data_IF_324412139629
#
_entry.id   IF_324412139629
#
_cell.length_a   1.000
_cell.length_b   1.000
_cell.length_c   1.000
_cell.angle_alpha   90.00
_cell.angle_beta   90.00
_cell.angle_gamma   90.00
#
_symmetry.space_group_name_H-M   'P 1'
#
loop_
_entity.id
_entity.type
_entity.pdbx_description
1 polymer ?
#
# COMPACT_ATOMS: atom_id res chain seq x y z
N UNK A 1 -14.64 -3.98 2.09
CA UNK A 1 -14.14 -2.61 0.68
C UNK A 1 -15.56 -2.15 0.07
N UNK A 2 -15.07 -1.27 -0.30
CA UNK A 2 -16.65 -0.62 -1.05
C UNK A 2 -16.27 -0.29 -2.35
N UNK A 3 -14.84 -0.12 -2.44
CA UNK A 3 -14.40 -0.18 -3.67
C UNK A 3 -13.94 -1.00 -4.69
N UNK A 4 -13.56 -2.28 -4.40
CA UNK A 4 -14.19 -3.17 -4.72
C UNK A 4 -15.16 -4.47 -5.17
N UNK A 5 -14.78 -5.09 -6.31
CA UNK A 5 -15.48 -6.74 -5.80
C UNK A 5 -14.14 -7.63 -6.26
N UNK A 6 -14.63 -8.92 -5.23
CA UNK A 6 -13.75 -10.08 -5.05
C UNK A 6 -14.51 -11.13 -5.89
N UNK A 7 -13.84 -11.83 -6.81
CA UNK A 7 -14.64 -12.99 -7.85
C UNK A 7 -13.55 -14.06 -7.79
N UNK A 8 -14.05 -15.03 -7.26
CA UNK A 8 -12.33 -15.93 -7.27
C UNK A 8 -11.23 -15.43 -6.74
N UNK A 9 -10.30 -15.51 -7.96
CA UNK A 9 -9.04 -15.40 -7.58
C UNK A 9 -8.52 -14.14 -8.27
N UNK A 10 -9.47 -13.37 -8.51
CA UNK A 10 -9.68 -11.83 -9.30
C UNK A 10 -10.28 -10.80 -7.83
N UNK A 11 -9.87 -9.60 -8.06
CA UNK A 11 -10.36 -8.25 -7.44
C UNK A 11 -10.79 -7.11 -8.85
N UNK A 12 -11.74 -6.72 -8.99
CA UNK A 12 -12.49 -6.03 -10.19
C UNK A 12 -12.21 -4.68 -9.26
N UNK A 13 -11.39 -3.54 -9.44
CA UNK A 13 -11.86 -2.47 -9.23
C UNK A 13 -12.58 -1.47 -10.57
N UNK A 14 -13.73 -1.09 -10.24
CA UNK A 14 -14.43 0.02 -11.17
C UNK A 14 -14.11 1.15 -11.05
N UNK A 15 -14.08 1.96 -12.08
CA UNK A 15 -14.32 3.51 -12.13
C UNK A 15 -15.57 3.77 -11.15
N UNK A 16 -15.25 4.61 -10.18
CA UNK A 16 -16.44 4.57 -9.10
C UNK A 16 -17.20 5.85 -9.80
N UNK A 17 -16.74 6.82 -10.93
CA UNK A 17 -17.67 7.74 -11.00
C UNK A 17 -18.58 7.24 -12.41
N UNK A 18 -18.17 6.19 -13.15
CA UNK A 18 -18.60 5.56 -13.90
C UNK A 18 -20.22 4.79 -13.85
N UNK A 19 -19.51 3.74 -12.57
CA UNK A 19 -20.45 2.99 -11.92
C UNK A 19 -21.87 3.95 -11.04
N UNK A 20 -21.61 4.89 -10.67
CA UNK A 20 -22.39 6.17 -9.98
C UNK A 20 -23.22 6.59 -10.88
N UNK A 21 -22.80 6.80 -12.28
CA UNK A 21 -23.54 7.47 -13.30
C UNK A 21 -24.86 6.32 -13.93
N UNK A 22 -24.19 4.95 -14.13
CA UNK A 22 -25.21 3.75 -14.48
C UNK A 22 -25.92 3.16 -13.56
N UNK A 23 -25.83 3.91 -12.24
CA UNK A 23 -26.83 3.90 -10.77
C UNK A 23 -27.85 4.89 -11.11
N UNK A 24 -29.08 3.80 -11.16
CA UNK A 24 -30.79 4.52 -11.59
C UNK A 24 -30.91 5.85 -10.08
N UNK A 25 -31.07 6.86 -10.91
CA UNK A 25 -31.37 8.22 -9.69
C UNK A 25 -32.20 8.10 -8.02
N UNK A 26 -33.70 6.94 -8.72
CA UNK A 26 -34.01 6.75 -6.90
C UNK A 26 -32.85 6.06 -5.85
N UNK A 27 -32.17 5.02 -6.48
CA UNK A 27 -31.18 4.34 -5.94
C UNK A 27 -29.57 5.05 -5.20
N UNK A 28 -29.42 6.35 -6.19
CA UNK A 28 -28.43 6.93 -5.78
C UNK A 28 -28.44 7.34 -4.03
N UNK A 29 -29.10 8.07 -3.35
CA UNK A 29 -29.64 8.14 -1.92
C UNK A 29 -28.42 6.79 -1.67
N UNK A 30 -29.39 5.68 -1.69
CA UNK A 30 -28.81 4.50 -0.78
C UNK A 30 -27.35 4.31 -1.01
N UNK A 31 -27.09 4.29 -2.29
CA UNK A 31 -25.92 4.13 -2.79
C UNK A 31 -24.53 5.68 -1.95
N UNK A 32 -24.96 6.23 -1.69
CA UNK A 32 -24.05 7.85 -0.80
C UNK A 32 -24.29 7.25 0.53
N UNK A 33 -25.10 6.86 1.02
CA UNK A 33 -25.77 6.35 2.49
C UNK A 33 -24.32 5.08 2.60
N UNK A 34 -24.38 4.41 1.88
CA UNK A 34 -23.93 3.36 1.90
C UNK A 34 -22.13 3.28 1.57
N UNK A 35 -21.78 4.48 0.75
CA UNK A 35 -20.99 4.68 0.43
C UNK A 35 -19.95 5.36 2.00
N UNK A 36 -20.76 6.38 2.52
CA UNK A 36 -20.16 7.41 3.74
C UNK A 36 -20.39 6.68 4.82
N UNK A 37 -21.03 5.21 4.56
CA UNK A 37 -21.10 4.67 6.70
C UNK A 37 -22.39 5.32 6.89
N UNK A 38 -23.12 5.76 6.53
CA UNK A 38 -24.45 6.41 7.41
C UNK A 38 -25.55 5.61 7.73
N UNK A 39 -25.50 4.31 7.26
CA UNK A 39 -25.91 3.18 7.69
C UNK A 39 -25.36 2.14 8.46
N UNK A 40 -25.60 2.16 9.49
CA UNK A 40 -25.27 1.46 10.50
C UNK A 40 -25.11 0.28 10.41
N UNK A 41 -25.73 -0.61 9.79
CA UNK A 41 -26.01 -2.38 9.76
C UNK A 41 -25.06 -2.49 8.39
N UNK A 42 -24.58 -1.28 7.18
CA UNK A 42 -23.98 -1.45 5.93
C UNK A 42 -22.60 -0.95 6.00
N UNK A 43 -22.19 -0.35 7.47
CA UNK A 43 -20.95 0.27 7.91
C UNK A 43 -19.29 -0.27 6.97
N UNK A 44 -19.41 -1.65 7.15
CA UNK A 44 -18.57 -2.90 7.12
C UNK A 44 -18.85 -3.90 5.70
N UNK A 45 -20.00 -3.17 5.31
CA UNK A 45 -20.17 -4.39 4.58
C UNK A 45 -19.45 -3.97 2.59
N UNK A 46 -19.05 -4.96 1.90
CA UNK A 46 -18.40 -4.69 0.80
C UNK A 46 -19.50 -4.58 0.17
N UNK A 47 -18.75 -3.94 -1.36
CA UNK A 47 -19.27 -3.63 -2.82
C UNK A 47 -20.32 -4.14 -3.04
N UNK A 48 -19.95 -5.60 -2.89
CA UNK A 48 -21.01 -6.71 -3.79
C UNK A 48 -22.13 -6.79 -2.88
N UNK A 49 -22.33 -6.73 -1.49
CA UNK A 49 -23.56 -6.64 -0.71
C UNK A 49 -24.52 -5.21 -0.98
N UNK A 50 -24.18 -4.37 -1.51
CA UNK A 50 -25.07 -3.07 -1.66
C UNK A 50 -25.03 -3.25 -2.97
N UNK A 51 -24.62 -4.32 -4.29
CA UNK A 51 -24.63 -3.91 -5.95
C UNK A 51 -25.29 -5.23 -5.77
N UNK A 52 -25.54 -6.51 -5.11
CA UNK A 52 -26.44 -7.50 -5.62
C UNK A 52 -28.07 -7.41 -5.28
N UNK A 53 -28.40 -6.74 -4.39
CA UNK A 53 -29.92 -6.53 -3.91
C UNK A 53 -30.42 -5.48 -4.56
N UNK A 54 -29.60 -4.40 -5.16
CA UNK A 54 -29.57 -3.62 -6.09
C UNK A 54 -29.70 -3.58 -7.43
N UNK A 55 -29.61 -4.91 -7.36
CA UNK A 55 -29.75 -5.60 -9.55
C UNK A 55 -28.72 -4.25 -10.23
N UNK A 56 -27.39 -3.54 -9.67
CA UNK A 56 -26.85 -2.62 -9.98
C UNK A 56 -25.38 -4.32 -10.77
N UNK A 57 -25.29 -3.98 -12.19
CA UNK A 57 -24.06 -4.94 -12.84
C UNK A 57 -22.98 -4.05 -12.92
N UNK A 58 -21.64 -4.51 -11.96
CA UNK A 58 -20.37 -4.77 -12.43
C UNK A 58 -19.97 -4.93 -13.64
N UNK A 59 -19.82 -4.25 -14.76
CA UNK A 59 -19.71 -4.46 -15.89
C UNK A 59 -18.14 -3.65 -15.97
N UNK A 60 -17.29 -4.45 -16.49
CA UNK A 60 -15.59 -4.20 -16.69
C UNK A 60 -16.10 -3.44 -18.32
N UNK A 61 -16.60 -3.33 -18.88
CA UNK A 61 -17.06 -3.33 -20.53
C UNK A 61 -17.33 -1.38 -20.20
N UNK A 62 -18.37 -1.00 -19.39
CA UNK A 62 -18.67 0.07 -18.56
C UNK A 62 -18.11 0.46 -17.37
N UNK A 63 -17.73 0.35 -16.98
CA UNK A 63 -16.81 0.79 -16.12
C UNK A 63 -15.43 1.15 -15.82
N UNK A 64 -14.87 0.96 -17.02
CA UNK A 64 -13.72 0.75 -17.73
C UNK A 64 -12.49 1.11 -16.36
N UNK A 65 -12.57 0.21 -15.36
CA UNK A 65 -12.08 -0.25 -14.76
C UNK A 65 -10.44 -1.10 -14.62
N UNK A 66 -9.87 -2.19 -13.56
CA UNK A 66 -8.94 -2.85 -13.94
C UNK A 66 -9.11 -4.02 -13.24
N UNK A 67 -9.02 -4.90 -12.94
CA UNK A 67 -8.68 -6.39 -12.71
C UNK A 67 -7.70 -6.62 -11.76
N UNK A 68 -7.03 -7.32 -10.91
CA UNK A 68 -5.74 -7.74 -10.66
C UNK A 68 -6.09 -9.14 -9.98
N UNK A 69 -5.09 -10.22 -10.86
CA UNK A 69 -5.23 -11.66 -10.21
C UNK A 69 -4.47 -11.78 -9.08
N UNK A 70 -5.01 -12.16 -8.00
CA UNK A 70 -4.03 -12.31 -6.53
C UNK A 70 -4.24 -13.78 -6.64
N UNK A 71 -2.87 -14.02 -5.94
CA UNK A 71 -2.24 -15.34 -5.82
C UNK A 71 -3.31 -16.15 -5.32
N UNK A 72 -2.60 -17.60 -5.00
CA UNK A 72 -3.30 -17.97 -3.69
C UNK A 72 -3.52 -16.83 -2.26
N UNK A 73 -3.84 -16.66 -1.98
CA UNK A 73 -3.33 -15.89 -0.76
C UNK A 73 -4.25 -17.19 0.60
N UNK A 74 -3.23 -18.17 0.98
CA UNK A 74 -2.71 -18.88 1.69
C UNK A 74 -3.44 -18.17 3.09
N UNK A 75 -4.58 -19.09 3.72
CA UNK A 75 -5.12 -18.55 5.33
C UNK A 75 -3.89 -18.53 5.89
N UNK A 76 -4.48 -17.33 6.54
CA UNK A 76 -3.30 -17.04 7.50
C UNK A 76 -3.18 -17.83 8.84
N UNK A 77 -2.90 -19.19 9.00
CA UNK A 77 -3.10 -19.87 9.86
C UNK A 77 -4.38 -20.21 10.17
N UNK A 78 -4.80 -21.44 9.99
CA UNK A 78 -5.94 -22.06 10.62
C UNK A 78 -6.48 -21.27 12.05
N UNK A 79 -7.33 -20.92 12.68
CA UNK A 79 -7.80 -20.12 13.83
C UNK A 79 -8.44 -21.45 14.58
N UNK A 80 -8.12 -21.53 15.89
CA UNK A 80 -8.75 -22.21 16.26
C UNK A 80 -10.07 -21.94 16.89
N UNK A 81 -11.57 -22.61 16.81
CA UNK A 81 -12.39 -22.40 17.05
C UNK A 81 -12.55 -23.06 18.71
N UNK A 82 -13.29 -21.94 19.08
CA UNK A 82 -14.16 -22.55 20.83
C UNK A 82 -14.57 -23.94 20.39
N UNK A 83 -13.45 -24.70 20.56
CA UNK A 83 -14.02 -26.19 20.63
C UNK A 83 -13.36 -27.07 20.17
N UNK A 84 -12.12 -26.97 19.31
CA UNK A 84 -10.80 -27.59 18.69
C UNK A 84 -11.46 -27.54 17.19
N UNK A 85 -12.34 -27.07 16.50
CA UNK A 85 -12.83 -27.42 14.85
C UNK A 85 -11.80 -26.55 14.21
N UNK A 86 -10.92 -27.03 13.45
CA UNK A 86 -9.84 -25.77 12.33
C UNK A 86 -11.33 -25.49 11.68
N UNK A 87 -11.91 -24.55 11.93
CA UNK A 87 -12.22 -23.34 10.48
C UNK A 87 -11.70 -22.50 9.91
N UNK A 88 -11.53 -22.91 8.34
CA UNK A 88 -10.53 -22.19 7.59
C UNK A 88 -11.68 -21.03 7.07
N UNK A 89 -10.76 -20.27 8.11
CA UNK A 89 -11.80 -18.54 8.22
C UNK A 89 -11.32 -18.02 6.54
N UNK A 90 -12.01 -17.80 5.73
CA UNK A 90 -12.17 -17.42 4.44
C UNK A 90 -11.98 -15.57 4.97
N UNK A 91 -10.53 -15.71 4.46
CA UNK A 91 -9.77 -14.73 3.98
C UNK A 91 -10.59 -13.20 3.63
N UNK A 92 -11.30 -12.69 4.27
CA UNK A 92 -11.62 -11.34 3.66
C UNK A 92 -10.67 -10.41 3.74
N UNK A 93 -9.75 -9.96 2.29
CA UNK A 93 -9.37 -8.87 1.82
C UNK A 93 -10.23 -7.89 2.79
N UNK A 94 -9.79 -7.55 3.85
CA UNK A 94 -10.34 -6.09 4.38
C UNK A 94 -9.85 -4.87 3.51
N UNK A 95 -8.49 -4.68 3.40
CA UNK A 95 -7.96 -3.63 2.85
C UNK A 95 -6.99 -3.73 1.98
N UNK A 96 -6.79 -3.38 0.76
CA UNK A 96 -5.80 -3.70 -0.30
C UNK A 96 -5.55 -2.07 -0.47
N UNK A 97 -4.07 -1.83 -0.43
CA UNK A 97 -3.17 -0.47 -0.64
C UNK A 97 -2.89 -0.15 -2.10
N UNK A 98 -3.30 0.96 -2.69
CA UNK A 98 -3.08 1.58 -3.66
C UNK A 98 -1.47 1.42 -3.54
N UNK A 99 -0.79 0.43 -4.70
CA UNK A 99 0.15 1.32 -5.53
C UNK A 99 0.28 2.80 -6.40
N UNK A 100 1.72 3.18 -5.75
CA UNK A 100 1.98 4.34 -6.99
C UNK A 100 1.62 4.18 -8.45
N UNK A 101 0.74 4.92 -9.03
CA UNK A 101 0.33 5.29 -10.68
C UNK A 101 0.82 6.32 -10.97
N UNK A 102 0.98 6.72 -12.43
CA UNK A 102 1.56 7.92 -12.45
C UNK A 102 -0.24 8.85 -13.42
N UNK A 103 0.37 9.82 -13.78
CA UNK A 103 -0.77 10.53 -14.36
C UNK A 103 -1.91 9.46 -15.27
N UNK A 104 -1.23 8.43 -16.12
CA UNK A 104 -2.17 8.10 -16.80
C UNK A 104 -2.89 6.84 -16.44
N UNK A 105 -2.69 6.74 -14.96
CA UNK A 105 -3.09 5.18 -14.06
C UNK A 105 -2.23 4.15 -14.16
N UNK A 106 -1.16 4.41 -15.17
CA UNK A 106 0.06 3.34 -14.96
C UNK A 106 0.96 2.75 -13.91
N UNK A 107 0.82 1.97 -13.34
CA UNK A 107 1.69 1.81 -12.35
C UNK A 107 3.15 1.77 -12.60
N UNK A 108 4.10 2.55 -11.76
CA UNK A 108 5.50 2.66 -12.16
C UNK A 108 6.24 2.38 -10.74
N UNK A 109 8.06 2.61 -10.40
CA UNK A 109 8.31 2.35 -9.45
C UNK A 109 8.85 3.67 -9.25
N UNK A 110 8.88 4.72 -8.52
CA UNK A 110 9.64 5.70 -8.48
C UNK A 110 10.98 5.81 -8.41
N UNK A 111 11.69 6.58 -8.67
CA UNK A 111 13.03 7.11 -9.34
C UNK A 111 13.93 6.54 -7.09
N UNK A 112 13.02 7.50 -6.41
CA UNK A 112 13.49 7.58 -4.86
C UNK A 112 13.21 6.42 -4.26
N UNK A 113 12.61 5.45 -4.70
CA UNK A 113 12.17 4.31 -4.28
C UNK A 113 13.63 3.23 -4.68
N UNK A 114 13.90 3.35 -5.55
CA UNK A 114 15.33 2.28 -6.17
C UNK A 114 16.13 3.09 -5.92
N UNK A 115 16.55 4.61 -5.48
CA UNK A 115 17.42 5.25 -4.91
C UNK A 115 17.51 5.10 -3.65
N UNK A 116 16.70 5.19 -2.57
CA UNK A 116 16.32 4.69 -1.84
C UNK A 116 16.61 3.04 -0.96
N UNK A 117 16.68 2.46 -1.97
CA UNK A 117 17.18 1.34 -1.55
C UNK A 117 18.42 0.67 -2.16
N UNK A 118 19.30 1.66 -2.81
CA UNK A 118 20.83 2.04 -3.20
C UNK A 118 21.47 2.54 -1.77
N UNK A 119 20.76 3.52 -1.91
CA UNK A 119 21.48 4.55 -0.35
C UNK A 119 21.45 3.24 1.00
N UNK A 120 20.06 2.18 1.06
CA UNK A 120 20.30 1.45 2.72
C UNK A 120 21.12 0.69 2.12
N UNK A 121 21.69 -0.12 1.20
CA UNK A 121 22.68 -1.39 0.84
C UNK A 121 24.01 -0.39 1.01
N UNK A 122 24.47 0.56 0.43
CA UNK A 122 25.40 1.26 0.48
C UNK A 122 25.80 1.69 2.15
N UNK A 123 24.98 2.42 2.53
CA UNK A 123 25.24 2.39 4.26
C UNK A 123 25.26 1.48 4.74
N UNK A 124 24.91 0.09 4.64
CA UNK A 124 24.80 -1.12 5.55
C UNK A 124 26.17 -1.92 4.93
N UNK A 125 27.05 -1.69 3.87
CA UNK A 125 27.95 -1.78 3.66
C UNK A 125 29.01 -1.41 4.15
N UNK A 126 28.67 0.33 4.86
CA UNK A 126 30.01 1.11 5.27
C UNK A 126 29.88 0.89 7.13
N UNK A 127 28.99 0.28 7.17
CA UNK A 127 28.61 -0.18 8.75
C UNK A 127 29.06 -1.38 8.66
N UNK A 128 29.22 -2.42 8.07
CA UNK A 128 29.72 -3.48 7.56
C UNK A 128 31.67 -3.61 7.99
N UNK A 129 31.31 -2.89 7.07
CA UNK A 129 33.23 -2.36 7.00
C UNK A 129 33.90 -1.71 8.00
N UNK A 130 33.09 -1.18 9.02
CA UNK A 130 33.79 -0.46 10.60
C UNK A 130 33.08 -1.34 11.81
N UNK A 131 32.76 -2.35 11.46
CA UNK A 131 31.93 -3.14 12.63
C UNK A 131 32.57 -4.61 12.39
N UNK A 132 33.39 -5.16 12.61
CA UNK A 132 34.01 -6.42 12.88
C UNK A 132 32.73 -7.84 13.23
N UNK A 133 31.66 -7.37 14.31
CA UNK A 133 30.35 -7.55 14.38
C UNK A 133 29.33 -7.43 13.93
N UNK A 134 28.22 -8.09 13.59
CA UNK A 134 27.01 -7.45 12.81
C UNK A 134 26.20 -6.57 13.40
N UNK A 135 26.40 -5.23 13.46
CA UNK A 135 25.34 -4.48 14.55
C UNK A 135 23.70 -5.33 14.42
N UNK A 136 23.22 -6.26 15.17
CA UNK A 136 21.89 -5.88 15.42
C UNK A 136 21.00 -4.59 15.77
N UNK A 137 20.52 -4.83 14.44
CA UNK A 137 19.49 -3.03 14.53
C UNK A 137 18.12 -3.67 15.27
N UNK A 138 17.75 -3.35 16.65
CA UNK A 138 16.89 -3.80 17.40
C UNK A 138 14.82 -3.52 16.71
N UNK A 139 14.06 -4.43 16.69
CA UNK A 139 13.13 -4.10 15.87
C UNK A 139 12.04 -3.13 16.65
N UNK A 140 12.59 -2.35 17.34
CA UNK A 140 11.83 -1.05 17.91
C UNK A 140 12.96 -0.16 17.74
N UNK A 141 13.35 1.09 16.93
CA UNK A 141 13.62 2.33 16.79
C UNK A 141 13.36 3.05 17.93
N UNK A 142 14.29 3.22 19.00
CA UNK A 142 13.80 4.22 19.94
C UNK A 142 13.77 5.64 19.34
N UNK A 143 13.28 6.56 19.42
CA UNK A 143 14.02 7.86 19.44
C UNK A 143 15.47 7.95 19.07
N UNK A 144 16.70 7.66 20.17
CA UNK A 144 18.29 7.79 19.99
C UNK A 144 18.42 6.98 18.80
N UNK A 145 18.39 5.47 18.25
CA UNK A 145 18.61 4.65 17.90
C UNK A 145 18.34 5.47 16.16
N UNK A 146 17.27 6.25 15.89
CA UNK A 146 16.91 6.84 14.72
C UNK A 146 18.07 8.38 14.65
N UNK A 147 17.96 9.15 15.34
CA UNK A 147 19.34 9.99 15.75
C UNK A 147 20.36 9.86 15.49
N UNK A 148 20.90 8.85 15.85
CA UNK A 148 22.42 8.00 15.57
C UNK A 148 21.79 7.92 14.09
N UNK A 149 21.53 7.06 13.53
CA UNK A 149 21.27 6.89 12.06
C UNK A 149 21.27 7.65 11.01
N UNK A 150 20.29 8.73 11.80
CA UNK A 150 20.61 10.40 10.58
C UNK A 150 22.00 11.08 11.09
N UNK A 151 22.36 10.76 12.03
CA UNK A 151 24.32 11.36 12.04
C UNK A 151 25.34 10.37 11.56
N UNK A 152 25.05 9.22 11.50
CA UNK A 152 25.60 8.63 10.82
C UNK A 152 25.90 8.64 9.62
N UNK A 153 24.48 8.91 8.81
CA UNK A 153 24.02 8.95 7.49
C UNK A 153 24.36 9.82 6.94
N UNK A 154 24.32 11.27 7.46
CA UNK A 154 24.58 12.48 7.16
C UNK A 154 26.41 12.52 6.81
N UNK A 155 27.06 12.09 7.71
CA UNK A 155 28.09 11.46 8.21
C UNK A 155 29.31 11.01 7.01
N UNK A 156 28.34 10.37 6.53
CA UNK A 156 29.03 9.06 5.79
C UNK A 156 28.57 9.64 3.93
N UNK A 157 27.52 10.25 4.02
CA UNK A 157 26.87 10.63 2.47
C UNK A 157 26.91 12.00 1.76
N UNK A 158 27.01 13.07 3.21
CA UNK A 158 27.60 14.29 2.70
C UNK A 158 28.77 14.55 2.23
N UNK A 159 29.56 14.05 1.32
CA UNK A 159 31.25 13.92 1.12
C UNK A 159 31.13 14.09 -0.52
N UNK A 160 30.32 14.86 -1.35
CA UNK A 160 30.33 15.09 -2.76
C UNK A 160 31.26 16.15 -3.00
N UNK A 161 31.45 17.64 -2.07
CA UNK A 161 32.79 18.36 -2.19
C UNK A 161 32.69 19.05 -3.49
N UNK A 162 30.96 19.48 -3.30
CA UNK A 162 30.45 20.39 -4.63
C UNK A 162 30.84 22.04 -4.31
N UNK A 163 31.97 23.18 -5.03
CA UNK A 163 32.16 24.23 -5.01
C UNK A 163 30.48 25.00 -4.39
N UNK A 164 30.87 25.69 -3.19
CA UNK A 164 29.94 27.08 -2.81
C UNK A 164 28.91 26.00 -2.05
N UNK A 165 28.72 24.79 -1.60
CA UNK A 165 27.68 24.31 -0.91
C UNK A 165 27.98 24.16 0.45
N UNK A 166 27.36 24.21 1.72
CA UNK A 166 27.49 24.03 2.79
C UNK A 166 27.16 22.14 3.05
N UNK A 167 28.45 21.77 3.87
CA UNK A 167 27.89 20.14 4.31
C UNK A 167 26.69 19.85 4.93
N UNK A 168 25.73 20.75 5.07
CA UNK A 168 24.25 20.31 5.13
C UNK A 168 23.51 20.32 4.60
N UNK A 169 24.16 20.79 3.28
CA UNK A 169 22.96 20.80 2.06
C UNK A 169 22.73 19.16 1.35
N UNK A 170 21.18 19.22 0.80
CA UNK A 170 21.18 17.82 0.57
C UNK A 170 21.85 17.70 -1.44
N UNK A 171 22.27 18.96 -1.84
CA UNK A 171 23.01 18.89 -3.21
C UNK A 171 24.53 18.39 -2.83
N UNK A 172 25.07 18.22 -1.73
CA UNK A 172 26.60 17.53 -1.17
C UNK A 172 26.13 16.19 -1.00
N UNK A 173 25.24 15.08 -1.21
CA UNK A 173 25.15 13.80 -0.96
C UNK A 173 25.23 12.94 -2.05
N UNK A 174 26.75 12.11 -1.76
CA UNK A 174 26.71 11.49 -3.03
C UNK A 174 25.79 10.56 -3.80
N UNK A 175 24.59 10.51 -3.23
CA UNK A 175 23.13 10.02 -4.12
C UNK A 175 22.45 11.33 -4.71
N UNK A 176 23.39 12.04 -4.78
CA UNK A 176 22.66 13.27 -5.77
C UNK A 176 22.87 13.28 -7.05
N UNK A 177 24.11 12.52 -7.40
CA UNK A 177 24.91 11.90 -8.59
C UNK A 177 24.06 10.81 -9.63
N UNK A 178 23.30 10.42 -8.85
CA UNK A 178 21.97 9.05 -8.98
C UNK A 178 20.79 9.35 -9.01
#
# INVERSE_FOLDING_TARGET
SKEYHVEGDRVYFPDMELLYADIPAHKRKSFEAFVMNTDGAQATAPLKEWVEPNAVKLDPAKHRGYEVKIGSIEPRRASRGRGGRMTRKKLTLNEIHAFIKDPLGRPYVPGSTVKGMLRSIYLQSLVHKRTAQPVRVPGHQTREHRQYGERFERKELRKSGRPNTRPQDAVNDLFQAI
#
